data_IF_435053386737
#
_entry.id   IF_435053386737
#
_cell.length_a   1.000
_cell.length_b   1.000
_cell.length_c   1.000
_cell.angle_alpha   90.00
_cell.angle_beta   90.00
_cell.angle_gamma   90.00
#
_symmetry.space_group_name_H-M   'P 1'
#
loop_
_entity.id
_entity.type
_entity.pdbx_description
1 polymer ?
#
# COMPACT_ATOMS: atom_id res chain seq x y z
N UNK A 1 36.55 -39.78 4.14
CA UNK A 1 35.89 -38.67 4.73
C UNK A 1 35.14 -38.33 3.63
N UNK A 2 33.87 -38.21 3.77
CA UNK A 2 33.07 -38.40 2.19
C UNK A 2 32.62 -36.89 2.14
N UNK A 3 33.01 -36.54 1.10
CA UNK A 3 33.22 -35.23 0.57
C UNK A 3 31.52 -34.60 -0.36
N UNK A 4 30.93 -36.03 -0.93
CA UNK A 4 29.68 -35.77 -1.06
C UNK A 4 28.43 -35.54 0.24
N UNK A 5 28.34 -35.54 1.29
CA UNK A 5 27.72 -35.70 1.97
C UNK A 5 27.84 -34.13 2.72
N UNK A 6 29.24 -33.57 2.26
CA UNK A 6 29.09 -31.99 2.79
C UNK A 6 28.48 -31.20 1.83
N UNK A 7 28.84 -31.57 0.97
CA UNK A 7 28.13 -30.52 -0.67
C UNK A 7 26.76 -30.68 -0.83
N UNK A 8 26.06 -31.76 -0.36
CA UNK A 8 24.90 -31.92 0.01
C UNK A 8 24.25 -31.39 0.99
N UNK A 9 24.98 -31.00 2.16
CA UNK A 9 24.61 -30.32 3.31
C UNK A 9 24.63 -28.80 2.54
N UNK A 10 25.85 -28.32 2.01
CA UNK A 10 25.90 -27.05 2.47
C UNK A 10 24.54 -26.27 0.96
N UNK A 11 24.45 -27.38 0.31
CA UNK A 11 23.09 -26.89 -0.84
C UNK A 11 21.76 -26.98 0.19
N UNK A 12 21.86 -27.79 0.17
CA UNK A 12 20.54 -27.09 1.48
C UNK A 12 20.29 -26.35 2.76
N UNK A 13 21.34 -26.21 2.88
CA UNK A 13 21.75 -25.05 4.05
C UNK A 13 21.90 -23.76 2.77
N UNK A 14 22.14 -23.85 1.57
CA UNK A 14 21.89 -22.32 0.65
C UNK A 14 20.48 -21.94 0.36
N UNK A 15 20.03 -23.01 0.05
CA UNK A 15 18.37 -23.18 -0.52
C UNK A 15 18.04 -22.11 0.61
N UNK A 16 18.01 -22.74 1.90
CA UNK A 16 16.54 -21.99 2.91
C UNK A 16 17.24 -20.84 3.10
N UNK A 17 18.73 -20.78 3.09
CA UNK A 17 19.16 -19.30 3.53
C UNK A 17 18.25 -18.27 2.69
N UNK A 18 18.21 -18.83 1.15
CA UNK A 18 17.78 -18.01 -0.09
C UNK A 18 16.18 -17.76 0.44
N UNK A 19 15.31 -18.87 0.51
CA UNK A 19 13.80 -18.66 0.48
C UNK A 19 13.65 -18.16 1.92
N UNK A 20 14.45 -17.78 2.92
CA UNK A 20 13.91 -17.37 3.97
C UNK A 20 14.72 -15.47 3.72
N UNK A 21 15.67 -15.40 2.92
CA UNK A 21 15.31 -13.70 2.26
C UNK A 21 14.18 -13.57 1.40
N UNK A 22 13.79 -14.71 0.63
CA UNK A 22 12.74 -14.37 -0.71
C UNK A 22 11.94 -13.85 0.48
N UNK A 23 10.74 -14.83 1.71
CA UNK A 23 9.98 -14.77 2.21
C UNK A 23 9.87 -13.22 3.24
N UNK A 24 11.08 -13.34 3.73
CA UNK A 24 11.80 -11.68 4.69
C UNK A 24 11.22 -10.02 3.37
N UNK A 25 11.74 -10.26 2.05
CA UNK A 25 11.60 -8.93 0.98
C UNK A 25 9.96 -8.91 0.97
N UNK A 26 9.53 -10.38 0.68
CA UNK A 26 7.88 -10.02 0.26
C UNK A 26 6.89 -9.93 1.47
N UNK A 27 7.90 -10.33 2.51
CA UNK A 27 6.96 -9.27 3.75
C UNK A 27 6.73 -8.54 3.97
N UNK A 28 8.49 -7.42 3.75
CA UNK A 28 8.38 -6.48 3.83
C UNK A 28 7.70 -5.38 2.26
N UNK A 29 7.62 -5.89 1.65
CA UNK A 29 6.72 -5.77 0.75
C UNK A 29 4.84 -5.56 0.41
N UNK A 30 4.87 -6.64 1.58
CA UNK A 30 3.41 -6.57 2.13
C UNK A 30 2.94 -5.63 2.77
N UNK A 31 4.32 -5.51 3.67
CA UNK A 31 3.56 -4.51 4.68
C UNK A 31 3.73 -2.90 4.25
N UNK A 32 4.56 -2.65 3.28
CA UNK A 32 4.81 -1.01 2.21
C UNK A 32 3.65 -1.51 1.61
N UNK A 33 3.10 -1.85 0.89
CA UNK A 33 1.66 -1.83 0.27
C UNK A 33 0.93 -1.76 1.06
N UNK A 34 0.47 -2.60 2.40
CA UNK A 34 -0.24 -1.84 3.48
C UNK A 34 -0.23 -0.73 3.96
N UNK A 35 0.59 -0.46 4.34
CA UNK A 35 1.33 0.94 4.75
C UNK A 35 0.35 2.33 3.66
N UNK A 36 1.33 2.04 2.21
CA UNK A 36 0.58 3.04 1.50
C UNK A 36 -0.58 2.82 0.85
N UNK A 37 -1.48 1.84 1.14
CA UNK A 37 -3.12 1.48 1.02
C UNK A 37 -3.63 2.47 2.07
N UNK A 38 -3.42 1.92 3.39
CA UNK A 38 -3.58 2.57 4.55
C UNK A 38 -4.02 4.01 4.97
N UNK A 39 -2.59 4.66 4.25
CA UNK A 39 -2.50 6.01 4.30
C UNK A 39 -3.04 6.69 3.51
N UNK A 40 -3.59 6.03 2.19
CA UNK A 40 -4.50 6.78 1.16
C UNK A 40 -5.59 7.59 1.62
N UNK A 41 -6.17 7.21 2.74
CA UNK A 41 -7.39 7.74 3.11
C UNK A 41 -7.17 8.97 3.41
N UNK A 42 -6.41 8.97 4.55
CA UNK A 42 -6.14 9.79 5.79
C UNK A 42 -5.37 11.78 4.85
N UNK A 43 -4.45 10.43 3.77
CA UNK A 43 -3.42 11.71 2.90
C UNK A 43 -4.71 12.69 2.22
N UNK A 44 -5.51 11.77 1.97
CA UNK A 44 -6.41 12.51 0.41
C UNK A 44 -7.67 13.25 1.20
N UNK A 45 -8.13 12.92 2.10
CA UNK A 45 -9.07 13.75 3.38
C UNK A 45 -8.23 14.87 3.66
N UNK A 46 -6.78 14.89 4.05
CA UNK A 46 -6.33 16.20 3.84
C UNK A 46 -6.05 16.97 3.08
N UNK A 47 -6.02 16.46 2.21
CA UNK A 47 -5.81 17.30 0.86
C UNK A 47 -6.93 17.90 0.32
N UNK A 48 -7.83 17.42 0.11
CA UNK A 48 -9.15 17.78 0.17
C UNK A 48 -10.07 18.89 1.21
N UNK A 49 -9.42 18.42 2.31
CA UNK A 49 -10.08 19.74 3.30
C UNK A 49 -9.04 20.87 2.83
N UNK A 50 -7.28 20.69 2.80
CA UNK A 50 -6.19 21.60 2.77
C UNK A 50 -7.32 22.56 1.74
N UNK A 51 -7.65 22.01 0.07
CA UNK A 51 -8.29 22.41 -0.73
C UNK A 51 -9.22 23.19 -0.91
N UNK A 52 -10.34 22.84 0.23
CA UNK A 52 -11.17 23.90 0.74
C UNK A 52 -11.16 24.75 1.37
N UNK A 53 -10.27 24.61 2.02
CA UNK A 53 -9.85 25.63 3.20
C UNK A 53 -9.42 26.78 3.11
N UNK A 54 -7.98 26.62 1.77
CA UNK A 54 -7.22 27.34 0.89
C UNK A 54 -7.94 27.94 -0.18
N UNK A 55 -8.80 26.99 -1.44
CA UNK A 55 -8.82 27.35 -2.35
C UNK A 55 -7.83 27.11 -3.16
N UNK A 56 -6.56 26.43 -2.95
CA UNK A 56 -5.87 26.12 -3.49
C UNK A 56 -5.78 25.00 -4.12
N UNK A 57 -6.27 24.34 -5.99
CA UNK A 57 -6.54 23.42 -6.58
C UNK A 57 -5.48 22.26 -6.50
N UNK A 58 -3.86 22.74 -6.18
CA UNK A 58 -2.97 22.10 -6.51
C UNK A 58 -2.56 21.01 -5.37
N UNK A 59 -3.47 21.19 -4.06
CA UNK A 59 -3.85 20.30 -3.59
C UNK A 59 -4.42 19.01 -3.37
N UNK A 60 -4.73 19.21 -4.55
CA UNK A 60 -5.52 17.71 -5.50
C UNK A 60 -4.69 16.81 -6.11
N UNK A 61 -3.11 16.90 -6.22
CA UNK A 61 -1.98 16.59 -6.70
C UNK A 61 -1.74 15.48 -5.52
N UNK A 62 -2.30 15.21 -4.28
CA UNK A 62 -2.19 14.46 -3.49
C UNK A 62 -2.89 12.92 -4.49
N UNK A 63 -3.81 13.02 -4.93
CA UNK A 63 -4.21 12.10 -5.54
C UNK A 63 -3.43 11.24 -6.61
N UNK A 64 -2.31 12.08 -7.23
CA UNK A 64 -1.61 11.48 -7.91
C UNK A 64 -0.50 10.03 -7.83
N UNK A 65 -0.07 10.10 -6.42
CA UNK A 65 0.70 9.16 -5.79
C UNK A 65 -0.27 8.07 -5.13
N UNK A 66 -1.78 7.90 -6.03
CA UNK A 66 -2.22 7.25 -5.06
C UNK A 66 -3.03 6.46 -6.33
N UNK A 67 -2.86 7.05 -7.56
CA UNK A 67 -3.54 6.90 -8.79
C UNK A 67 -3.90 5.77 -8.86
N UNK A 68 -2.38 4.57 -8.73
CA UNK A 68 -1.86 3.35 -9.52
C UNK A 68 -3.35 2.08 -8.26
N UNK A 69 -3.75 2.52 -7.08
CA UNK A 69 -4.64 2.07 -6.14
C UNK A 69 -6.06 2.17 -6.71
N UNK A 70 -6.21 2.98 -7.81
CA UNK A 70 -7.76 3.37 -8.26
C UNK A 70 -7.63 2.37 -9.34
N UNK A 71 -6.76 2.84 -10.40
CA UNK A 71 -6.73 2.50 -11.66
C UNK A 71 -6.79 0.93 -11.94
N UNK A 72 -6.16 0.42 -10.88
CA UNK A 72 -5.74 -1.16 -11.36
C UNK A 72 -7.05 -2.21 -10.90
N UNK A 73 -8.06 -1.37 -10.06
CA UNK A 73 -9.30 -2.24 -9.67
C UNK A 73 -8.88 -3.84 -9.50
N UNK A 74 -8.47 -4.35 -8.46
CA UNK A 74 -6.84 -5.23 -8.71
C UNK A 74 -8.08 -6.19 -8.45
N UNK A 75 -9.18 -6.35 -7.14
CA UNK A 75 -9.83 -7.54 -7.02
C UNK A 75 -11.56 -6.73 -6.17
N UNK A 76 -12.37 -7.61 -6.16
CA UNK A 76 -13.76 -7.28 -5.03
C UNK A 76 -13.15 -6.47 -4.22
N UNK A 77 -12.16 -6.73 -3.86
CA UNK A 77 -11.52 -5.64 -2.29
C UNK A 77 -11.22 -4.47 -2.63
N UNK A 78 -11.53 -3.68 -4.03
CA UNK A 78 -11.38 -2.40 -4.88
C UNK A 78 -12.51 -1.79 -4.62
N UNK A 79 -13.75 -2.30 -4.01
CA UNK A 79 -15.12 -1.71 -3.46
C UNK A 79 -14.85 -1.40 -1.83
N UNK A 80 -13.60 -2.24 -0.97
CA UNK A 80 -13.90 -1.94 0.19
C UNK A 80 -13.02 -0.63 0.56
N UNK A 81 -11.77 -0.78 -0.52
CA UNK A 81 -10.98 0.42 -0.80
C UNK A 81 -11.58 1.68 -1.00
N UNK A 82 -12.39 1.70 -1.85
CA UNK A 82 -13.28 2.81 -2.03
C UNK A 82 -14.15 3.34 -1.28
N UNK A 83 -14.55 2.21 -0.47
CA UNK A 83 -15.19 3.02 0.70
C UNK A 83 -14.75 2.99 2.05
N UNK A 84 -13.21 2.52 2.16
CA UNK A 84 -12.58 2.82 3.11
C UNK A 84 -11.67 4.75 2.48
N UNK A 85 -11.47 4.77 1.70
CA UNK A 85 -11.56 6.71 1.23
C UNK A 85 -12.33 7.47 1.17
N UNK A 86 -13.80 6.92 0.52
CA UNK A 86 -14.82 8.15 0.92
C UNK A 86 -15.25 7.83 2.56
N UNK A 87 -14.99 7.05 3.36
CA UNK A 87 -15.21 7.39 4.64
C UNK A 87 -14.44 8.46 5.51
N UNK A 88 -13.53 8.23 5.05
CA UNK A 88 -11.97 9.37 5.36
C UNK A 88 -12.63 10.58 4.86
N UNK A 89 -12.37 10.73 3.81
CA UNK A 89 -12.92 12.13 2.79
C UNK A 89 -14.85 12.49 3.18
N UNK A 90 -15.74 11.60 3.18
CA UNK A 90 -17.18 12.29 3.35
C UNK A 90 -17.33 12.44 4.88
N UNK A 91 -17.12 11.29 5.39
CA UNK A 91 -17.75 11.11 7.16
C UNK A 91 -16.58 11.92 8.13
N UNK A 92 -15.47 11.72 7.85
CA UNK A 92 -13.65 12.14 8.80
C UNK A 92 -13.88 13.78 8.71
N UNK A 93 -13.11 13.84 7.24
CA UNK A 93 -13.00 15.12 6.97
C UNK A 93 -14.32 16.25 6.46
N UNK A 94 -14.86 15.75 6.14
CA UNK A 94 -16.26 16.52 5.44
C UNK A 94 -16.00 16.88 4.29
N UNK A 95 -15.30 16.78 3.71
CA UNK A 95 -14.80 17.50 2.36
C UNK A 95 -15.25 17.63 1.14
N UNK A 96 -17.02 17.40 1.35
CA UNK A 96 -17.81 16.83 -0.14
C UNK A 96 -19.17 17.60 0.50
N UNK A 97 -18.96 18.70 0.38
CA UNK A 97 -20.12 19.32 0.91
C UNK A 97 -21.34 18.56 0.37
N UNK A 98 -22.71 18.92 1.33
CA UNK A 98 -23.92 18.41 0.55
C UNK A 98 -24.08 19.46 -0.93
N UNK A 99 -24.48 18.22 -1.96
CA UNK A 99 -23.90 19.10 -3.20
C UNK A 99 -25.54 20.18 -3.76
#
# INVERSE_FOLDING_TARGET
MNTDNTQALAEHRHERTWLALLCHWLLILCVVVAVYAISSGPVMGIGFWLRETTGHNEFYAVMLPYYPLFALKLTPLGFAFEWYVEWWVCDVFQTVGPG
#
